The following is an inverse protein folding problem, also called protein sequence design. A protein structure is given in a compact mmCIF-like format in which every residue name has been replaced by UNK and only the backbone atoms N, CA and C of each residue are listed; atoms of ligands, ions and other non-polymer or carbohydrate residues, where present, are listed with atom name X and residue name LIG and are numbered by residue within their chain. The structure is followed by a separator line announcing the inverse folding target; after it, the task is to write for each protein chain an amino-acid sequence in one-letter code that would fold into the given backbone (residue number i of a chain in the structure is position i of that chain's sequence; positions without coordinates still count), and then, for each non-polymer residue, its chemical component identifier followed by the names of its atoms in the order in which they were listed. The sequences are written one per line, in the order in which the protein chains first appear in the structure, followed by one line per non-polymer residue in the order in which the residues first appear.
data_IF_404479899901
#
_entry.id   IF_404479899901
#
_cell.length_a   1.000
_cell.length_b   1.000
_cell.length_c   1.000
_cell.angle_alpha   90.00
_cell.angle_beta   90.00
_cell.angle_gamma   90.00
#
_symmetry.space_group_name_H-M   'P 1'
#
loop_
_entity.id
_entity.type
_entity.pdbx_description
1 polymer ?
#
# COMPACT_ATOMS: atom_id res chain seq x y z
N UNK A 1 -9.03 -3.30 16.16
CA UNK A 1 -7.28 -2.11 16.80
C UNK A 1 -7.85 -0.95 16.04
N UNK A 2 -7.22 -0.20 16.97
CA UNK A 2 -7.14 1.26 16.57
C UNK A 2 -5.88 2.02 16.26
N UNK A 3 -5.98 2.54 15.30
CA UNK A 3 -4.47 3.40 15.05
C UNK A 3 -4.07 4.85 15.89
N UNK A 4 -3.02 4.91 16.31
CA UNK A 4 -2.56 6.09 17.27
C UNK A 4 -3.71 7.65 16.41
N UNK A 5 -3.47 8.59 16.96
CA UNK A 5 -3.58 9.91 16.64
C UNK A 5 -2.73 10.34 15.98
N UNK A 6 -1.01 9.95 16.46
CA UNK A 6 -0.44 10.33 15.50
C UNK A 6 -0.33 9.73 14.07
N UNK A 7 -0.45 8.27 13.79
CA UNK A 7 0.18 8.05 13.15
C UNK A 7 -1.02 8.00 11.67
N UNK A 8 -2.14 8.62 12.45
CA UNK A 8 -3.52 8.80 11.30
C UNK A 8 -3.22 10.12 11.08
N UNK A 9 -2.77 10.62 11.46
CA UNK A 9 -2.39 12.37 11.20
C UNK A 9 -1.31 12.04 10.27
N UNK A 10 -0.45 11.31 10.22
CA UNK A 10 0.73 10.93 9.02
C UNK A 10 0.36 10.64 7.86
N UNK A 11 -0.63 9.68 8.17
CA UNK A 11 -1.14 9.13 7.08
C UNK A 11 -2.49 10.17 6.16
N UNK A 12 -3.05 11.31 7.31
CA UNK A 12 -3.67 12.05 6.68
C UNK A 12 -2.62 13.40 5.75
N UNK A 13 -1.69 13.54 6.21
CA UNK A 13 -0.42 14.29 6.03
C UNK A 13 0.12 13.35 4.83
N UNK A 14 -0.63 13.18 3.68
CA UNK A 14 -0.15 12.01 2.76
C UNK A 14 -0.53 12.74 0.91
N UNK A 15 0.25 12.17 0.20
CA UNK A 15 -0.05 11.97 -1.12
C UNK A 15 -1.87 12.15 -1.83
N UNK A 16 -2.79 12.68 -1.99
CA UNK A 16 -3.72 11.94 -2.42
C UNK A 16 -4.57 10.56 -2.67
N UNK A 17 -3.41 10.04 -3.01
CA UNK A 17 -3.71 8.81 -3.02
C UNK A 17 -3.57 8.01 -2.32
N UNK A 18 -3.03 8.47 -1.01
CA UNK A 18 -3.29 7.88 0.14
C UNK A 18 -4.46 8.15 1.31
N UNK A 19 -4.22 9.60 1.31
CA UNK A 19 -5.12 11.10 2.10
C UNK A 19 -6.70 10.28 1.85
N UNK A 20 -7.00 10.04 1.19
CA UNK A 20 -8.69 9.91 0.53
C UNK A 20 -8.93 8.37 0.83
N UNK A 21 -7.94 7.88 0.60
CA UNK A 21 -8.58 5.90 1.67
C UNK A 21 -8.54 6.42 3.11
N UNK A 22 -7.50 6.76 3.57
CA UNK A 22 -7.41 7.27 4.96
C UNK A 22 -8.69 7.93 6.13
N UNK A 23 -9.48 8.81 5.12
CA UNK A 23 -10.66 10.11 5.16
C UNK A 23 -11.88 8.72 5.61
N UNK A 24 -11.91 7.69 4.10
CA UNK A 24 -12.66 6.80 4.27
C UNK A 24 -12.65 5.60 5.49
N UNK A 25 -11.75 5.65 5.69
CA UNK A 25 -11.64 4.22 6.90
C UNK A 25 -11.57 4.52 7.88
N UNK A 26 -10.82 5.88 8.32
CA UNK A 26 -10.15 6.43 10.02
C UNK A 26 -10.79 7.64 9.87
N UNK A 27 -11.65 8.61 9.52
CA UNK A 27 -12.14 9.83 10.08
C UNK A 27 -13.42 9.79 10.24
N UNK A 28 -14.50 9.07 9.92
CA UNK A 28 -16.21 9.03 9.45
C UNK A 28 -16.33 10.24 8.73
N UNK A 29 -15.31 10.43 7.41
CA UNK A 29 -15.56 11.76 6.85
C UNK A 29 -16.72 11.42 5.93
N UNK A 30 -17.68 12.00 5.38
CA UNK A 30 -18.59 11.86 4.65
C UNK A 30 -18.11 11.59 3.32
N UNK A 31 -18.88 10.69 2.61
CA UNK A 31 -18.64 10.30 1.03
C UNK A 31 -18.08 11.15 0.09
N UNK A 32 -19.21 12.20 0.29
CA UNK A 32 -18.81 13.75 -0.87
C UNK A 32 -17.44 13.91 -0.49
N UNK A 33 -17.00 14.07 0.45
CA UNK A 33 -15.64 14.78 1.15
C UNK A 33 -14.89 13.92 0.62
N UNK A 34 -14.85 12.82 1.04
CA UNK A 34 -13.80 11.66 0.25
C UNK A 34 -13.58 11.31 -0.96
N UNK A 35 -14.92 11.95 -1.91
CA UNK A 35 -14.93 12.10 -3.50
C UNK A 35 -13.99 13.12 -4.04
N UNK A 36 -14.09 14.22 -3.34
CA UNK A 36 -13.44 15.52 -3.46
C UNK A 36 -12.02 15.17 -3.50
N UNK A 37 -11.30 14.59 -1.87
CA UNK A 37 -10.35 14.48 -2.09
C UNK A 37 -9.69 13.54 -3.32
N UNK A 38 -10.27 12.09 -3.12
CA UNK A 38 -10.10 11.53 -4.19
C UNK A 38 -9.78 11.87 -6.13
N UNK A 39 -10.41 12.67 -5.79
CA UNK A 39 -10.66 13.66 -7.36
C UNK A 39 -9.35 14.28 -7.39
N UNK A 40 -8.06 15.09 -6.48
CA UNK A 40 -7.35 15.61 -6.66
C UNK A 40 -6.16 14.43 -7.31
N UNK A 41 -6.27 13.09 -6.82
CA UNK A 41 -5.54 12.66 -7.65
C UNK A 41 -5.27 12.71 -9.22
N UNK A 42 -6.31 13.15 -9.83
CA UNK A 42 -5.76 13.39 -11.41
C UNK A 42 -4.98 15.07 -11.46
N UNK A 43 -4.87 15.96 -10.24
CA UNK A 43 -4.35 17.01 -10.46
C UNK A 43 -3.56 17.36 -9.83
N UNK A 44 -3.12 16.82 -8.70
CA UNK A 44 -2.20 16.94 -7.78
C UNK A 44 -1.20 15.64 -7.61
N UNK A 45 0.35 15.87 -6.74
CA UNK A 45 0.57 14.41 -6.59
C UNK A 45 1.23 13.38 -7.33
N UNK A 46 1.32 12.53 -7.16
CA UNK A 46 1.85 11.12 -7.62
C UNK A 46 1.01 10.78 -8.77
N UNK A 47 -0.56 10.83 -8.84
CA UNK A 47 -1.46 10.42 -9.61
C UNK A 47 -1.66 11.68 -11.27
N UNK A 48 -1.03 12.69 -11.14
CA UNK A 48 -0.70 13.69 -11.74
C UNK A 48 0.17 13.53 -12.18
N UNK A 49 1.30 13.38 -11.80
CA UNK A 49 2.73 13.04 -12.45
C UNK A 49 2.53 11.77 -13.15
N UNK A 50 1.85 10.78 -12.95
CA UNK A 50 2.38 9.29 -13.58
C UNK A 50 0.91 10.01 -14.88
N UNK A 51 0.17 11.02 -14.59
CA UNK A 51 -0.67 10.87 -15.87
C UNK A 51 0.34 12.16 -16.72
N UNK A 52 1.24 13.16 -16.23
CA UNK A 52 2.04 13.72 -17.20
C UNK A 52 3.38 12.86 -18.23
N UNK A 53 2.69 11.17 -17.75
CA UNK A 53 4.00 10.94 -18.76
C UNK A 53 3.41 10.26 -19.86
N UNK A 54 2.29 10.31 -20.30
CA UNK A 54 1.58 9.93 -21.04
C UNK A 54 2.04 10.42 -22.57
N UNK A 55 2.53 9.99 -23.62
CA UNK A 55 3.02 10.74 -24.72
C UNK A 55 1.87 11.39 -25.15
N UNK A 56 2.17 12.35 -26.61
CA UNK A 56 1.35 12.88 -27.28
C UNK A 56 0.71 11.96 -28.26
N UNK A 57 0.74 10.38 -28.18
CA UNK A 57 0.23 9.24 -28.95
C UNK A 57 -1.34 9.24 -27.55
N UNK A 58 -0.77 9.60 -26.97
CA UNK A 58 -2.28 8.95 -26.07
C UNK A 58 -1.46 7.73 -25.17
N UNK A 59 -0.52 7.35 -25.24
CA UNK A 59 0.07 6.06 -24.78
C UNK A 59 0.77 6.17 -23.28
N UNK A 60 0.88 5.41 -23.13
CA UNK A 60 2.44 5.50 -21.81
C UNK A 60 3.25 4.55 -22.29
N UNK A 61 3.92 4.71 -22.96
CA UNK A 61 5.39 3.42 -23.72
C UNK A 61 6.20 2.86 -22.77
N UNK A 62 6.47 2.02 -22.42
CA UNK A 62 7.54 0.93 -21.65
C UNK A 62 8.35 1.39 -21.71
N UNK A 63 8.92 2.04 -20.62
CA UNK A 63 10.70 1.69 -20.47
C UNK A 63 11.46 0.40 -19.83
N UNK A 64 10.12 -0.95 -19.96
CA UNK A 64 10.39 -2.25 -19.04
C UNK A 64 11.23 -2.56 -19.24
N UNK A 65 12.68 -2.96 -18.82
CA UNK A 65 13.74 -4.33 -19.40
C UNK A 65 12.97 -5.38 -19.14
N UNK A 66 13.55 -6.17 -19.69
CA UNK A 66 13.32 -7.99 -19.38
C UNK A 66 14.13 -8.18 -18.39
N UNK A 67 13.25 -8.83 -17.70
CA UNK A 67 12.98 -9.47 -16.45
C UNK A 67 13.99 -10.37 -16.94
N UNK A 68 15.23 -10.73 -16.64
CA UNK A 68 16.77 -11.46 -17.13
C UNK A 68 16.29 -12.81 -15.97
N UNK A 69 15.88 -12.64 -14.49
CA UNK A 69 16.27 -13.63 -13.55
C UNK A 69 14.77 -13.48 -12.74
N UNK A 70 14.25 -14.42 -13.08
CA UNK A 70 13.48 -15.00 -12.30
C UNK A 70 13.42 -15.19 -10.46
N UNK A 71 13.65 -15.01 -9.44
CA UNK A 71 13.84 -15.07 -8.43
C UNK A 71 12.90 -15.97 -7.08
N UNK A 72 13.18 -17.31 -7.35
CA UNK A 72 13.06 -17.97 -6.11
C UNK A 72 13.59 -18.04 -5.05
N UNK A 73 13.21 -18.17 -3.64
CA UNK A 73 13.59 -18.34 -2.54
C UNK A 73 12.25 -18.18 -1.78
N UNK A 74 12.38 -18.85 -0.76
CA UNK A 74 11.64 -19.62 0.54
C UNK A 74 10.91 -18.20 0.96
N UNK A 75 11.69 -16.86 1.31
CA UNK A 75 11.43 -16.06 2.06
C UNK A 75 10.45 -15.01 1.31
N UNK A 76 10.58 -14.72 0.24
CA UNK A 76 10.59 -13.50 -0.41
C UNK A 76 8.86 -13.28 0.03
N UNK A 77 8.08 -14.01 0.04
CA UNK A 77 6.31 -13.74 0.02
C UNK A 77 6.54 -13.42 1.63
N UNK A 78 7.76 -13.42 2.33
CA UNK A 78 7.16 -12.64 3.90
C UNK A 78 7.75 -11.40 3.99
N UNK A 79 8.30 -10.14 2.89
CA UNK A 79 8.72 -9.07 3.20
C UNK A 79 7.73 -8.12 2.27
N UNK A 80 7.27 -6.97 2.81
CA UNK A 80 6.31 -6.51 2.68
C UNK A 80 6.90 -5.56 1.26
N UNK A 81 6.31 -5.00 0.22
CA UNK A 81 6.86 -4.37 -0.83
C UNK A 81 5.40 -3.79 -1.42
N UNK A 82 5.94 -2.64 -1.67
CA UNK A 82 5.15 -1.38 -2.42
C UNK A 82 5.86 -0.47 -3.32
N UNK A 83 5.36 -0.36 -4.61
CA UNK A 83 4.52 -0.86 -5.01
C UNK A 83 4.53 -3.08 -5.45
N UNK A 84 3.56 -3.35 -5.49
CA UNK A 84 4.28 -5.36 -5.49
C UNK A 84 4.28 -5.66 -6.51
N UNK A 85 4.21 -4.89 -7.79
CA UNK A 85 4.27 -5.47 -8.96
C UNK A 85 3.89 -6.80 -9.49
N UNK A 86 4.97 -7.91 -9.92
CA UNK A 86 4.80 -8.57 -10.44
C UNK A 86 5.23 -9.95 -9.30
N UNK A 87 5.35 -9.21 -7.75
CA UNK A 87 5.75 -10.39 -6.67
C UNK A 87 4.26 -10.53 -5.93
N UNK A 88 4.13 -11.63 -5.06
CA UNK A 88 2.89 -11.85 -4.76
C UNK A 88 4.05 -11.67 -3.14
N UNK A 89 3.65 -10.67 -2.15
CA UNK A 89 3.73 -10.88 -0.69
C UNK A 89 2.55 -11.27 -0.31
N UNK A 90 2.67 -11.75 1.24
CA UNK A 90 1.78 -12.07 2.18
C UNK A 90 0.06 -11.10 2.31
N UNK A 91 0.92 -9.80 2.16
CA UNK A 91 0.21 -8.74 2.73
C UNK A 91 -0.66 -8.23 1.47
N UNK A 92 -0.54 -8.55 0.40
CA UNK A 92 -1.31 -8.60 -1.26
C UNK A 92 -2.00 -10.13 -0.83
N UNK A 93 -2.12 -11.27 -0.41
CA UNK A 93 -3.09 -11.98 -0.27
C UNK A 93 -3.75 -11.36 0.35
N UNK A 94 -3.54 -11.28 1.88
CA UNK A 94 -4.58 -10.82 2.82
C UNK A 94 -5.26 -9.63 2.76
N UNK A 95 -4.68 -9.01 2.07
CA UNK A 95 -5.61 -7.28 1.67
C UNK A 95 -6.31 -7.78 0.46
N UNK A 96 -6.17 -8.80 -0.35
CA UNK A 96 -7.45 -9.45 -1.35
C UNK A 96 -8.12 -10.34 -0.17
N UNK A 97 -8.17 -11.06 0.37
CA UNK A 97 -9.14 -11.80 0.97
C UNK A 97 -10.16 -11.04 1.89
N UNK A 98 -9.64 -9.72 2.59
CA UNK A 98 -10.38 -8.96 3.23
C UNK A 98 -11.28 -7.97 2.32
N UNK A 99 -10.34 -7.53 1.06
CA UNK A 99 -11.18 -6.66 -0.17
C UNK A 99 -12.62 -7.61 -0.66
N UNK A 100 -12.34 -9.21 -0.80
CA UNK A 100 -13.24 -9.76 -1.02
C UNK A 100 -14.17 -10.42 -0.11
N UNK A 101 -14.15 -9.79 1.26
CA UNK A 101 -15.29 -9.55 2.41
C UNK A 101 -14.91 -11.06 2.83
N UNK A 102 -13.98 -12.09 3.00
CA UNK A 102 -13.81 -13.35 3.27
C UNK A 102 -14.20 -13.54 4.77
N UNK A 103 -14.60 -13.97 5.55
CA UNK A 103 -14.40 -14.34 6.65
C UNK A 103 -13.49 -15.12 7.21
N UNK A 104 -12.46 -14.37 7.82
CA UNK A 104 -11.35 -15.06 8.57
C UNK A 104 -10.86 -16.44 9.07
N UNK A 105 -10.22 -17.77 8.89
CA UNK A 105 -10.28 -19.28 9.59
C UNK A 105 -8.85 -19.31 9.95
N UNK A 106 -8.64 -19.94 10.43
CA UNK A 106 -7.19 -20.72 11.39
C UNK A 106 -6.53 -20.63 10.31
N UNK A 107 -6.90 -20.76 8.98
CA UNK A 107 -5.51 -20.42 7.91
C UNK A 107 -4.77 -19.39 7.62
N UNK A 108 -5.59 -18.26 7.91
CA UNK A 108 -4.79 -16.87 7.91
C UNK A 108 -3.97 -16.67 9.08
N UNK A 109 -4.06 -17.12 10.63
CA UNK A 109 -3.99 -16.71 11.82
C UNK A 109 -2.12 -16.42 11.55
N UNK A 110 -1.48 -17.12 11.49
CA UNK A 110 0.27 -17.60 11.16
C UNK A 110 0.24 -16.21 9.94
N UNK A 111 -0.09 -15.66 9.19
CA UNK A 111 0.11 -14.39 8.14
C UNK A 111 -0.36 -13.26 8.88
N UNK A 112 -1.43 -13.42 9.98
CA UNK A 112 -2.21 -12.55 10.49
C UNK A 112 -0.79 -12.19 11.50
N UNK A 113 -0.32 -12.67 12.32
CA UNK A 113 0.61 -12.99 13.28
C UNK A 113 2.24 -12.09 12.92
N UNK A 114 2.75 -12.44 11.71
CA UNK A 114 3.54 -11.84 11.10
C UNK A 114 2.79 -10.65 10.63
N UNK A 115 2.17 -10.29 10.02
CA UNK A 115 1.77 -8.95 9.62
C UNK A 115 1.58 -8.03 11.19
N UNK A 116 0.92 -8.36 11.94
CA UNK A 116 1.19 -7.72 13.88
C UNK A 116 2.88 -8.15 13.82
N UNK A 117 3.51 -8.45 13.80
CA UNK A 117 4.90 -8.73 14.46
C UNK A 117 5.84 -7.80 13.68
N UNK A 118 5.67 -7.81 12.51
CA UNK A 118 6.21 -6.39 11.39
C UNK A 118 5.92 -4.89 12.25
N UNK A 119 4.92 -4.50 12.96
CA UNK A 119 4.67 -3.03 13.22
C UNK A 119 6.22 -3.09 14.47
N UNK A 120 6.38 -1.55 13.72
CA UNK A 120 7.65 -0.68 14.67
C UNK A 120 7.21 -0.58 15.75
N UNK A 121 7.66 0.27 16.92
CA UNK A 121 7.12 1.09 17.66
C UNK A 121 6.19 2.43 18.18
N UNK A 122 6.22 2.43 17.15
CA UNK A 122 5.62 4.26 16.13
C UNK A 122 4.55 3.02 15.88
N UNK A 123 3.85 2.09 15.32
CA UNK A 123 3.03 1.62 14.98
C UNK A 123 2.40 1.58 13.41
N UNK A 124 4.01 1.60 12.76
CA UNK A 124 3.81 1.86 11.51
C UNK A 124 4.73 0.48 10.92
N UNK A 125 4.75 0.56 9.57
CA UNK A 125 5.28 -0.73 8.70
C UNK A 125 6.46 -0.35 7.77
N UNK A 126 7.34 -0.87 7.92
CA UNK A 126 8.31 -0.58 6.47
C UNK A 126 7.77 -0.75 5.49
N UNK A 127 8.98 -0.36 4.46
CA UNK A 127 9.07 -1.03 2.91
C UNK A 127 10.23 -2.09 3.22
N UNK A 128 10.27 -2.89 2.65
CA UNK A 128 10.85 -4.24 3.29
C UNK A 128 12.25 -4.66 2.38
N UNK A 129 11.22 -4.37 1.33
CA UNK A 129 11.82 -4.69 -0.63
C UNK A 129 11.95 -3.44 -1.73
N UNK A 130 12.09 -3.36 -2.28
CA UNK A 130 11.83 -2.78 -3.72
C UNK A 130 12.50 -3.98 -4.85
N UNK A 131 11.49 -4.14 -5.54
CA UNK A 131 11.92 -5.15 -6.60
C UNK A 131 12.60 -4.44 -7.65
N UNK A 132 13.62 -4.83 -8.28
CA UNK A 132 14.39 -4.41 -9.46
C UNK A 132 13.58 -3.60 -11.02
N UNK A 133 13.54 -2.21 -11.30
CA UNK A 133 12.81 -1.37 -12.21
C UNK A 133 12.60 -0.10 -11.86
N UNK A 134 12.52 0.73 -12.91
CA UNK A 134 12.46 1.88 -12.54
C UNK A 134 11.09 2.20 -12.43
N UNK A 135 11.17 3.02 -11.62
CA UNK A 135 9.73 3.88 -10.98
C UNK A 135 9.47 5.21 -11.88
N UNK A 136 8.46 4.92 -12.36
CA UNK A 136 8.44 6.96 -12.99
C UNK A 136 8.07 7.97 -11.88
N UNK A 137 7.47 7.87 -11.32
CA UNK A 137 7.02 8.55 -10.20
C UNK A 137 7.18 7.63 -8.84
N UNK A 138 8.04 8.21 -7.62
CA UNK A 138 8.35 8.02 -6.80
C UNK A 138 7.39 7.91 -5.83
N UNK A 139 6.91 7.09 -4.77
CA UNK A 139 5.50 6.77 -4.17
C UNK A 139 5.89 6.48 -2.84
N UNK A 140 6.74 6.20 -2.18
CA UNK A 140 7.44 5.89 -0.93
C UNK A 140 9.14 6.28 -0.49
N UNK A 141 9.23 6.80 0.75
CA UNK A 141 10.37 7.23 1.16
C UNK A 141 12.01 6.36 1.27
N UNK A 142 11.74 4.63 0.77
CA UNK A 142 12.60 4.22 0.76
C UNK A 142 12.44 2.81 1.42
N UNK A 143 13.55 1.72 0.79
CA UNK A 143 13.83 0.80 1.82
C UNK A 143 14.20 0.98 2.74
N UNK A 144 13.13 0.27 4.00
CA UNK A 144 13.83 0.26 5.52
C UNK A 144 13.78 1.43 6.03
N UNK A 145 12.52 2.77 5.32
CA UNK A 145 11.66 3.25 5.97
C UNK A 145 10.29 2.90 6.31
N UNK A 146 9.00 3.71 7.33
CA UNK A 146 8.26 3.55 7.25
C UNK A 146 7.45 3.81 5.92
N UNK A 147 6.67 3.14 5.24
CA UNK A 147 5.70 2.82 4.42
C UNK A 147 4.30 3.26 4.66
N UNK A 148 3.77 4.64 3.94
CA UNK A 148 2.31 4.75 4.46
C UNK A 148 1.34 3.72 3.53
N UNK A 149 1.69 3.23 2.70
CA UNK A 149 0.96 2.02 1.90
C UNK A 149 0.92 0.76 2.66
N UNK A 150 2.26 0.35 3.07
CA UNK A 150 2.40 -1.07 3.97
C UNK A 150 1.40 -0.58 5.25
N UNK A 151 1.84 0.43 6.05
CA UNK A 151 0.89 1.00 7.43
C UNK A 151 -0.72 0.89 7.18
N UNK A 152 -1.05 1.10 6.08
CA UNK A 152 -2.02 1.95 5.46
C UNK A 152 -2.87 0.37 5.49
N UNK A 153 -2.23 -0.70 4.87
CA UNK A 153 -2.73 -2.35 4.31
C UNK A 153 -2.65 -2.75 5.41
N UNK A 154 -1.57 -2.73 6.36
CA UNK A 154 -1.32 -3.68 7.50
C UNK A 154 -2.80 -3.18 8.30
N UNK A 155 -3.06 -2.22 8.81
CA UNK A 155 -3.86 -1.95 9.57
C UNK A 155 -5.21 -2.63 8.97
N UNK A 156 -5.88 -2.20 8.10
CA UNK A 156 -6.69 -2.96 7.31
C UNK A 156 -6.72 -4.12 7.56
N UNK A 157 -5.88 -4.90 7.16
CA UNK A 157 -6.16 -6.14 7.30
C UNK A 157 -5.90 -6.89 8.92
N UNK A 158 -5.37 -6.07 9.84
CA UNK A 158 -5.45 -6.19 11.26
C UNK A 158 -6.75 -6.02 11.96
N UNK A 159 -7.37 -5.27 11.53
CA UNK A 159 -8.83 -4.80 11.65
C UNK A 159 -9.68 -5.57 11.59
N UNK A 160 -9.47 -6.04 9.75
CA UNK A 160 -10.46 -7.22 9.02
C UNK A 160 -10.27 -8.03 9.98
N UNK A 161 -9.28 -8.92 10.78
CA UNK A 161 -8.77 -10.34 11.00
C UNK A 161 -9.75 -9.80 12.73
N UNK A 162 -10.13 -8.63 12.99
CA UNK A 162 -10.41 -8.50 14.61
C UNK A 162 -11.55 -7.84 14.78
N UNK A 163 -12.35 -8.04 13.57
CA UNK A 163 -13.91 -7.51 13.30
C UNK A 163 -14.57 -8.66 13.56
#
# INVERSE_FOLDING_TARGET
MMLSVAVRQWLLDSDPSIRWQVMQDLTAAPAHEVAVERAKIATEGWGARLLTLQGENGRWDNTAEVIAQDRKGETVWTRFAFPTWWHYDVLRGLEYLRRANVTPDERVAEAIDLVASKQDGNGRWLLEVRYPGVMPVEIDEGVGQPSRWNTLRAWRVLAWYSA
#
